data_IF_947033893167
#
_entry.id   IF_947033893167
#
_cell.length_a   1.000
_cell.length_b   1.000
_cell.length_c   1.000
_cell.angle_alpha   90.00
_cell.angle_beta   90.00
_cell.angle_gamma   90.00
#
_symmetry.space_group_name_H-M   'P 1'
#
loop_
_entity.id
_entity.type
_entity.pdbx_description
1 polymer ?
#
# COMPACT_ATOMS: atom_id res chain seq x y z
N UNK A 1 -28.55 -72.95 -17.82
CA UNK A 1 -29.29 -72.66 -18.98
C UNK A 1 -30.33 -71.10 -18.34
N UNK A 2 -30.43 -70.28 -19.11
CA UNK A 2 -31.65 -69.33 -19.33
C UNK A 2 -31.76 -68.31 -18.00
N UNK A 3 -31.01 -67.00 -18.30
CA UNK A 3 -32.00 -65.77 -18.85
C UNK A 3 -32.73 -65.71 -17.78
N UNK A 4 -33.26 -64.26 -16.91
CA UNK A 4 -33.31 -62.86 -17.51
C UNK A 4 -33.06 -61.97 -16.82
N UNK A 5 -32.71 -60.68 -16.80
CA UNK A 5 -33.04 -59.45 -16.20
C UNK A 5 -33.88 -59.16 -16.73
N UNK A 6 -35.11 -58.22 -16.08
CA UNK A 6 -35.16 -56.89 -16.57
C UNK A 6 -35.28 -55.80 -14.99
N UNK A 7 -34.40 -54.48 -15.11
CA UNK A 7 -34.68 -53.21 -15.14
C UNK A 7 -35.52 -52.80 -13.89
N UNK A 8 -35.21 -50.98 -14.27
CA UNK A 8 -35.90 -49.95 -13.14
C UNK A 8 -34.87 -50.34 -12.25
N UNK A 9 -34.08 -48.54 -11.30
CA UNK A 9 -35.01 -47.31 -11.34
C UNK A 9 -33.83 -46.51 -11.12
N UNK A 10 -33.15 -44.90 -11.61
CA UNK A 10 -33.06 -43.66 -11.47
C UNK A 10 -32.13 -43.70 -10.15
N UNK A 11 -30.65 -43.24 -10.00
CA UNK A 11 -30.36 -41.89 -9.38
C UNK A 11 -29.16 -41.32 -10.18
N UNK A 12 -29.11 -40.59 -11.34
CA UNK A 12 -28.36 -39.63 -11.67
C UNK A 12 -28.01 -38.64 -10.38
N UNK A 13 -26.93 -38.42 -9.78
CA UNK A 13 -26.72 -37.10 -9.34
C UNK A 13 -26.01 -36.88 -10.39
N UNK A 14 -26.03 -35.72 -11.27
CA UNK A 14 -24.84 -34.45 -11.48
C UNK A 14 -24.90 -33.64 -10.55
N UNK A 15 -23.60 -34.03 -10.20
CA UNK A 15 -22.96 -33.32 -9.28
C UNK A 15 -22.51 -31.92 -10.51
N UNK A 16 -23.66 -31.00 -10.48
CA UNK A 16 -23.08 -29.52 -11.13
C UNK A 16 -22.11 -28.93 -10.06
N UNK A 17 -20.98 -29.45 -10.52
CA UNK A 17 -19.77 -28.45 -10.03
C UNK A 17 -19.72 -26.61 -10.08
N UNK A 18 -20.62 -26.17 -9.26
CA UNK A 18 -20.58 -24.72 -9.27
C UNK A 18 -18.95 -24.19 -9.13
N UNK A 19 -18.53 -23.92 -9.64
CA UNK A 19 -16.91 -22.57 -9.72
C UNK A 19 -17.55 -21.71 -8.52
N UNK A 20 -17.03 -21.79 -7.14
CA UNK A 20 -16.86 -21.13 -6.64
C UNK A 20 -16.24 -19.81 -6.87
N UNK A 21 -16.98 -18.75 -7.40
CA UNK A 21 -16.51 -17.14 -7.64
C UNK A 21 -15.71 -17.17 -5.82
N UNK A 22 -14.71 -17.25 -5.85
CA UNK A 22 -13.89 -16.63 -5.38
C UNK A 22 -13.57 -15.10 -5.20
N UNK A 23 -14.83 -14.72 -4.52
CA UNK A 23 -14.58 -13.22 -4.26
C UNK A 23 -13.28 -12.84 -3.06
N UNK A 24 -12.31 -13.00 -3.71
CA UNK A 24 -11.23 -12.73 -2.82
C UNK A 24 -11.57 -10.55 -2.57
N UNK A 25 -12.49 -11.05 -1.72
CA UNK A 25 -12.98 -9.45 -1.21
C UNK A 25 -11.24 -9.26 -0.56
N UNK A 26 -10.73 -8.35 -1.06
CA UNK A 26 -9.44 -7.45 -0.66
C UNK A 26 -9.76 -6.95 0.37
N UNK A 27 -9.37 -7.39 1.77
CA UNK A 27 -9.55 -6.74 2.90
C UNK A 27 -9.34 -4.93 2.92
N UNK A 28 -10.88 -4.53 3.10
CA UNK A 28 -10.75 -2.97 2.98
C UNK A 28 -9.97 -2.81 3.91
N UNK A 29 -8.94 -1.85 3.55
CA UNK A 29 -8.36 -1.15 4.33
C UNK A 29 -8.80 0.09 4.64
N UNK A 30 -8.71 -0.04 6.31
CA UNK A 30 -9.71 1.03 7.52
C UNK A 30 -8.66 2.40 6.90
N UNK A 31 -7.57 3.39 6.71
CA UNK A 31 -7.19 4.02 6.82
C UNK A 31 -7.13 4.79 4.90
N UNK A 32 -8.04 3.87 3.79
CA UNK A 32 -8.65 3.89 2.62
C UNK A 32 -9.64 4.65 2.16
N UNK A 33 -10.14 5.50 2.40
CA UNK A 33 -11.36 5.38 1.60
C UNK A 33 -11.52 4.32 0.20
N UNK A 34 -13.57 4.05 0.24
CA UNK A 34 -13.39 2.95 -0.61
C UNK A 34 -13.48 3.76 -1.69
N UNK A 35 -13.04 5.09 -2.58
CA UNK A 35 -12.54 5.18 -3.64
C UNK A 35 -11.28 5.41 -3.71
N UNK A 36 -10.53 5.49 -3.01
CA UNK A 36 -8.97 5.05 -3.00
C UNK A 36 -8.92 4.06 -3.39
N UNK A 37 -9.52 3.08 -2.81
CA UNK A 37 -9.55 1.60 -2.51
C UNK A 37 -9.68 1.06 -3.86
N UNK A 38 -10.72 1.68 -4.96
CA UNK A 38 -11.07 1.30 -5.64
C UNK A 38 -10.02 1.75 -7.31
N UNK A 39 -9.67 2.75 -6.83
CA UNK A 39 -8.18 3.37 -7.76
C UNK A 39 -7.38 2.05 -7.67
N UNK A 40 -6.80 1.89 -6.62
CA UNK A 40 -5.68 0.80 -6.15
C UNK A 40 -6.15 -0.58 -6.55
N UNK A 41 -7.28 -0.96 -7.20
CA UNK A 41 -7.47 -2.52 -7.34
C UNK A 41 -7.76 -2.44 -8.77
N UNK A 42 -8.42 -1.29 -8.87
CA UNK A 42 -8.28 -0.81 -11.16
C UNK A 42 -7.15 -0.35 -11.39
N UNK A 43 -5.66 -0.35 -10.91
CA UNK A 43 -5.03 0.18 -11.30
C UNK A 43 -3.93 -1.21 -11.87
N UNK A 44 -3.25 -1.13 -12.97
CA UNK A 44 -3.07 -2.57 -14.40
C UNK A 44 -1.58 -2.96 -13.45
N UNK A 45 -0.75 -2.20 -13.31
CA UNK A 45 0.43 -2.55 -12.75
C UNK A 45 1.13 -2.04 -11.34
N UNK A 46 2.01 -2.99 -10.72
CA UNK A 46 2.53 -2.49 -9.25
C UNK A 46 3.06 -0.85 -9.01
N UNK A 47 3.69 -0.48 -10.38
CA UNK A 47 4.12 0.46 -9.98
C UNK A 47 3.23 2.03 -9.94
N UNK A 48 1.88 1.51 -10.35
CA UNK A 48 0.75 2.31 -10.45
C UNK A 48 -0.03 2.32 -9.09
N UNK A 49 0.28 1.44 -8.46
CA UNK A 49 -0.26 1.12 -7.29
C UNK A 49 0.75 1.41 -6.29
N UNK A 50 2.05 1.33 -6.68
CA UNK A 50 2.85 2.07 -5.37
C UNK A 50 2.77 4.01 -5.60
N UNK A 51 2.84 4.36 -6.73
CA UNK A 51 2.36 5.68 -6.97
C UNK A 51 1.20 6.50 -6.42
N UNK A 52 -0.12 5.92 -6.56
CA UNK A 52 -1.28 5.60 -5.84
C UNK A 52 -1.37 5.54 -4.02
N UNK A 53 -0.25 4.79 -3.55
CA UNK A 53 -0.32 4.60 -1.87
C UNK A 53 0.45 6.16 -1.51
N UNK A 54 1.51 6.22 -2.50
CA UNK A 54 2.18 7.35 -1.82
C UNK A 54 1.31 8.81 -2.30
N UNK A 55 0.62 8.70 -3.42
CA UNK A 55 -0.24 9.85 -3.64
C UNK A 55 -1.22 10.29 -2.30
N UNK A 56 -1.91 9.28 -1.74
CA UNK A 56 -2.66 8.85 -0.64
C UNK A 56 -1.81 9.20 0.75
N UNK A 57 -0.29 9.21 0.96
CA UNK A 57 -0.24 9.42 1.70
C UNK A 57 0.45 10.83 1.81
N UNK A 58 0.72 10.98 0.40
CA UNK A 58 0.75 12.63 0.78
C UNK A 58 0.03 13.44 1.33
N UNK A 59 -1.36 12.78 0.58
CA UNK A 59 -3.02 13.85 0.81
C UNK A 59 -2.93 14.03 2.52
N UNK A 60 -2.62 12.43 3.06
CA UNK A 60 -2.89 12.86 4.55
C UNK A 60 -1.71 13.51 5.35
N UNK A 61 -0.84 13.59 4.97
CA UNK A 61 0.50 14.39 5.20
C UNK A 61 0.47 15.81 4.99
N UNK A 62 -0.35 16.71 4.21
CA UNK A 62 -1.05 17.28 3.97
C UNK A 62 -1.92 17.61 4.35
N UNK A 63 -3.11 17.07 5.06
CA UNK A 63 -4.07 17.41 6.32
C UNK A 63 -3.25 17.13 7.30
N UNK A 64 -2.49 16.46 7.68
CA UNK A 64 -1.58 16.47 9.06
C UNK A 64 -1.21 18.11 9.22
N UNK A 65 -0.52 18.65 8.31
CA UNK A 65 0.34 19.89 8.55
C UNK A 65 -1.14 20.74 8.12
N UNK A 66 -2.00 20.46 8.04
CA UNK A 66 -3.14 21.87 7.92
C UNK A 66 -3.94 21.74 9.20
N UNK A 67 -4.29 20.59 9.64
CA UNK A 67 -5.14 20.54 10.85
C UNK A 67 -4.04 21.26 12.13
N UNK A 68 -2.19 20.85 12.30
CA UNK A 68 -2.33 21.43 13.43
C UNK A 68 -1.71 23.23 13.10
N UNK A 69 -1.78 23.59 11.93
CA UNK A 69 -2.01 25.10 11.50
C UNK A 69 -3.47 25.36 12.06
N UNK A 70 -4.23 25.34 11.94
CA UNK A 70 -5.86 25.22 11.86
C UNK A 70 -6.25 24.19 12.84
N UNK A 71 -6.54 23.93 14.17
CA UNK A 71 -7.19 23.17 14.76
C UNK A 71 -8.69 23.18 14.66
N UNK A 72 -9.39 22.74 14.11
CA UNK A 72 -10.73 22.53 13.02
C UNK A 72 -11.90 21.72 14.30
N UNK A 73 -11.63 21.42 15.27
CA UNK A 73 -12.72 20.64 16.15
C UNK A 73 -12.23 20.48 17.35
N UNK A 74 -13.08 19.84 18.34
CA UNK A 74 -13.06 19.23 19.81
C UNK A 74 -12.40 17.25 19.40
N UNK A 75 -12.31 17.38 18.41
CA UNK A 75 -11.68 15.94 17.71
C UNK A 75 -10.30 16.16 16.85
N UNK A 76 -9.70 17.29 17.51
CA UNK A 76 -8.38 17.26 17.06
C UNK A 76 -7.15 16.41 17.24
N UNK A 77 -6.65 15.63 18.30
CA UNK A 77 -6.24 14.99 18.78
C UNK A 77 -6.05 13.73 17.90
N UNK A 78 -7.55 13.06 17.80
CA UNK A 78 -7.91 11.98 17.21
C UNK A 78 -8.11 11.72 15.63
N UNK A 79 -8.15 13.43 14.99
CA UNK A 79 -7.81 13.69 13.82
C UNK A 79 -6.23 13.60 13.63
N UNK A 80 -5.35 14.43 14.31
CA UNK A 80 -3.79 13.73 14.52
C UNK A 80 -3.61 12.52 14.05
N UNK A 81 -3.59 11.96 15.06
CA UNK A 81 -3.89 10.49 15.44
C UNK A 81 -3.68 9.59 14.08
N UNK A 82 -4.88 9.58 13.65
CA UNK A 82 -5.56 9.15 12.98
C UNK A 82 -4.91 9.42 11.50
N UNK A 83 -4.97 10.59 11.28
CA UNK A 83 -3.59 10.99 9.86
C UNK A 83 -2.43 10.69 9.99
N UNK A 84 -1.81 9.99 10.87
CA UNK A 84 -0.31 9.84 10.82
C UNK A 84 -0.59 8.03 10.54
N UNK A 85 -1.43 7.16 11.50
CA UNK A 85 -1.68 5.98 11.15
C UNK A 85 -2.23 5.97 9.79
N UNK A 86 -3.19 6.83 9.44
CA UNK A 86 -3.39 6.24 7.41
C UNK A 86 -2.15 6.95 6.73
N UNK A 87 -1.61 7.63 6.83
CA UNK A 87 -0.26 8.01 6.18
C UNK A 87 1.07 6.70 6.69
N UNK A 88 0.82 6.11 7.21
CA UNK A 88 1.90 5.03 7.63
C UNK A 88 1.51 4.00 6.65
N UNK A 89 0.55 3.60 6.60
CA UNK A 89 -0.58 2.26 6.01
C UNK A 89 -0.55 2.64 4.45
N UNK A 90 -0.25 3.84 4.11
CA UNK A 90 -0.15 4.51 2.56
C UNK A 90 1.58 3.45 2.53
N UNK A 91 2.22 4.58 3.09
CA UNK A 91 3.54 3.84 3.02
C UNK A 91 4.19 2.71 2.94
N UNK A 92 3.65 1.64 3.87
CA UNK A 92 4.05 0.23 4.00
C UNK A 92 3.74 -0.43 2.68
N UNK A 93 2.11 0.01 2.96
CA UNK A 93 1.62 -0.39 1.73
C UNK A 93 2.36 -0.19 -0.01
N UNK A 94 2.79 0.57 0.22
CA UNK A 94 3.61 1.45 -1.22
C UNK A 94 4.89 -0.02 -1.00
N UNK A 95 5.79 0.29 -0.17
CA UNK A 95 6.85 -0.61 0.24
C UNK A 95 6.60 -2.27 0.04
N UNK A 96 5.51 -3.08 0.10
CA UNK A 96 4.91 -4.24 0.87
C UNK A 96 4.44 -4.34 -1.59
N UNK A 97 4.15 -3.53 -1.87
CA UNK A 97 3.64 -3.69 -3.30
C UNK A 97 5.41 -3.41 -3.89
N UNK A 98 6.03 -2.59 -3.83
CA UNK A 98 7.37 -2.85 -4.28
C UNK A 98 8.14 -3.99 -3.92
N UNK A 99 8.42 -4.60 -2.95
CA UNK A 99 9.08 -5.86 -3.09
C UNK A 99 8.25 -6.75 -3.38
N UNK A 100 6.88 -7.00 -3.39
CA UNK A 100 6.10 -7.95 -4.27
C UNK A 100 6.35 -7.81 -5.58
N UNK A 101 6.90 -6.85 -6.31
CA UNK A 101 7.14 -6.21 -7.56
C UNK A 101 8.38 -7.07 -7.89
N UNK A 102 9.46 -6.53 -6.48
CA UNK A 102 10.89 -7.20 -6.96
C UNK A 102 10.78 -8.72 -7.34
N UNK A 103 10.13 -9.50 -5.96
CA UNK A 103 9.72 -10.73 -6.21
C UNK A 103 9.70 -11.50 -7.50
N UNK A 104 8.21 -10.74 -7.86
CA UNK A 104 7.24 -11.01 -9.41
C UNK A 104 8.44 -10.95 -10.80
N UNK A 105 9.39 -9.96 -10.36
CA UNK A 105 10.38 -9.92 -11.68
C UNK A 105 9.37 -8.61 -12.20
N UNK A 106 8.12 -7.92 -11.96
CA UNK A 106 7.75 -6.39 -12.44
C UNK A 106 8.65 -5.68 -12.86
N UNK A 107 8.44 -5.39 -13.84
CA UNK A 107 8.94 -3.73 -14.31
C UNK A 107 8.93 -2.42 -13.16
N UNK A 108 9.00 -2.35 -12.31
CA UNK A 108 8.61 -1.56 -11.47
C UNK A 108 9.34 -0.68 -11.27
N UNK A 109 10.73 -0.43 -11.60
CA UNK A 109 11.81 0.83 -11.84
C UNK A 109 10.90 1.82 -11.20
N UNK A 110 10.11 2.37 -12.24
CA UNK A 110 9.89 3.51 -12.04
C UNK A 110 8.81 4.14 -10.91
N UNK A 111 7.72 2.93 -10.33
CA UNK A 111 7.93 2.64 -8.59
C UNK A 111 8.91 2.86 -7.59
N UNK A 112 10.17 2.36 -8.00
CA UNK A 112 10.82 2.19 -6.58
C UNK A 112 11.52 4.03 -6.91
N UNK A 113 12.06 4.45 -7.96
CA UNK A 113 12.06 5.47 -8.44
C UNK A 113 11.13 6.65 -7.57
N UNK A 114 10.41 6.30 -7.28
CA UNK A 114 9.06 7.38 -7.00
C UNK A 114 8.98 7.17 -5.63
N UNK A 115 9.05 6.02 -5.12
CA UNK A 115 9.08 5.55 -3.46
C UNK A 115 10.47 6.34 -3.15
N UNK A 116 11.72 6.33 -3.64
CA UNK A 116 13.12 6.73 -3.16
C UNK A 116 12.67 8.45 -2.97
N UNK A 117 12.39 8.66 -3.66
CA UNK A 117 12.29 10.34 -3.89
C UNK A 117 11.03 10.48 -3.14
N UNK A 118 9.88 10.45 -3.12
CA UNK A 118 8.78 10.94 -1.92
C UNK A 118 9.24 10.30 -0.60
N UNK A 119 9.60 9.35 -0.38
CA UNK A 119 10.03 9.21 0.98
C UNK A 119 11.25 10.06 1.50
N UNK A 120 11.82 10.72 0.54
CA UNK A 120 12.98 11.42 1.45
C UNK A 120 12.32 13.09 0.68
N UNK A 121 11.20 13.40 0.57
CA UNK A 121 10.53 14.38 0.55
C UNK A 121 9.72 14.87 2.21
N UNK A 122 9.21 13.72 2.03
CA UNK A 122 8.10 13.09 3.47
C UNK A 122 8.67 13.56 4.61
N UNK A 123 10.21 12.45 4.86
CA UNK A 123 10.63 12.38 5.87
C UNK A 123 11.19 14.03 6.71
N UNK A 124 11.99 14.74 5.79
CA UNK A 124 12.27 16.42 6.57
C UNK A 124 10.88 16.61 7.26
N UNK A 125 9.54 16.56 6.74
CA UNK A 125 8.56 17.29 7.00
C UNK A 125 7.76 16.30 8.54
N UNK A 126 7.97 15.15 8.43
CA UNK A 126 7.94 14.58 9.56
C UNK A 126 8.87 14.66 10.45
N UNK A 127 10.06 15.27 10.62
CA UNK A 127 11.53 15.35 11.74
C UNK A 127 11.28 16.35 12.07
N UNK A 128 10.76 17.77 11.20
CA UNK A 128 10.24 18.96 11.94
C UNK A 128 8.74 19.19 12.87
N UNK A 129 8.16 18.29 12.74
CA UNK A 129 7.10 17.85 13.84
C UNK A 129 7.51 17.56 15.05
N UNK A 130 8.55 16.73 14.94
CA UNK A 130 9.14 16.01 16.33
C UNK A 130 9.69 16.93 16.92
N UNK A 131 10.46 17.70 16.49
CA UNK A 131 11.69 18.69 17.04
C UNK A 131 10.86 20.30 17.84
N UNK A 132 10.06 20.13 17.12
CA UNK A 132 9.27 21.67 17.36
C UNK A 132 7.48 21.94 17.30
N UNK A 133 6.91 20.79 17.66
CA UNK A 133 5.43 21.01 18.18
C UNK A 133 5.00 20.95 19.45
N UNK A 134 4.25 21.83 19.66
CA UNK A 134 4.02 22.28 21.24
C UNK A 134 3.07 21.09 21.71
N UNK A 135 2.55 20.38 20.29
CA UNK A 135 1.10 19.43 21.08
C UNK A 135 1.55 17.82 20.53
N UNK A 136 3.41 17.83 20.45
CA UNK A 136 3.63 16.70 20.31
C UNK A 136 3.71 15.59 21.17
N UNK A 137 3.88 15.27 22.33
CA UNK A 137 3.03 14.22 23.22
C UNK A 137 1.71 13.89 23.14
N UNK A 138 1.16 14.84 22.10
CA UNK A 138 -0.91 14.53 21.76
C UNK A 138 -0.64 13.23 20.58
N UNK A 139 0.50 13.02 19.81
CA UNK A 139 0.73 12.37 18.76
C UNK A 139 1.95 11.67 18.65
N UNK A 140 2.76 11.68 19.35
CA UNK A 140 4.08 11.44 19.48
C UNK A 140 4.59 9.90 19.29
N UNK A 141 3.59 9.31 19.65
CA UNK A 141 4.28 7.28 19.41
C UNK A 141 3.79 7.29 17.89
N UNK A 142 2.67 7.93 17.18
CA UNK A 142 2.62 7.82 16.04
C UNK A 142 3.20 8.36 14.97
N UNK A 143 4.01 9.48 15.56
CA UNK A 143 5.00 10.40 14.37
C UNK A 143 6.43 9.41 14.39
N UNK A 144 6.67 8.86 15.57
CA UNK A 144 7.60 8.29 15.70
C UNK A 144 7.82 6.74 14.63
N UNK A 145 6.77 6.09 14.79
CA UNK A 145 6.12 5.63 13.82
C UNK A 145 6.07 5.96 12.42
N UNK A 146 6.02 7.07 12.39
CA UNK A 146 5.82 7.64 10.81
C UNK A 146 7.31 7.71 10.50
N UNK A 147 8.15 8.29 11.08
CA UNK A 147 9.58 8.50 11.13
C UNK A 147 10.09 7.45 10.59
N UNK A 148 10.23 6.47 11.40
CA UNK A 148 11.19 4.64 11.40
C UNK A 148 9.97 4.41 10.41
N UNK A 149 9.09 3.82 9.62
CA UNK A 149 8.16 3.53 8.18
C UNK A 149 9.02 4.76 7.24
N UNK A 150 8.81 5.70 6.98
CA UNK A 150 9.33 6.42 6.68
C UNK A 150 10.87 5.96 6.04
N UNK A 151 11.39 5.97 6.99
CA UNK A 151 13.24 6.21 6.88
C UNK A 151 13.14 4.18 6.22
N UNK A 152 12.40 3.67 6.46
CA UNK A 152 12.82 1.93 6.04
C UNK A 152 12.37 1.89 4.72
N UNK A 153 10.73 2.37 4.60
CA UNK A 153 11.11 2.37 3.22
C UNK A 153 11.80 3.06 2.00
N UNK A 154 12.53 4.70 2.41
CA UNK A 154 13.32 5.23 1.90
C UNK A 154 14.78 4.00 1.61
N UNK A 155 14.99 3.58 2.79
CA UNK A 155 16.42 2.65 2.81
C UNK A 155 16.24 1.48 1.67
N UNK A 156 15.11 0.93 1.71
CA UNK A 156 14.80 -0.21 0.89
C UNK A 156 14.42 0.05 -0.53
N UNK A 157 13.76 1.51 -1.12
CA UNK A 157 13.39 1.56 -1.93
C UNK A 157 15.52 2.08 -2.66
N UNK A 158 15.92 2.56 -2.16
CA UNK A 158 17.46 2.81 -2.58
C UNK A 158 18.10 1.64 -2.81
N UNK A 159 17.90 0.74 -1.73
CA UNK A 159 18.67 -0.33 -1.86
C UNK A 159 18.01 -1.19 -3.66
N UNK A 160 16.60 -1.28 -3.41
CA UNK A 160 15.83 -2.13 -4.19
C UNK A 160 16.20 -1.13 -5.54
N UNK A 161 16.83 0.25 -5.77
CA UNK A 161 16.95 0.82 -7.31
C UNK A 161 18.51 0.40 -8.01
N UNK A 162 19.30 0.02 -6.58
CA UNK A 162 20.71 -0.45 -6.82
C UNK A 162 20.38 -1.80 -7.61
N UNK A 163 19.50 -2.73 -6.64
CA UNK A 163 19.50 -4.17 -7.56
C UNK A 163 18.94 -4.14 -8.94
N UNK A 164 18.11 -2.57 -9.26
CA UNK A 164 17.10 -3.11 -10.71
C UNK A 164 17.80 -2.04 -11.75
N UNK A 165 19.26 -1.81 -11.29
CA UNK A 165 19.96 -0.42 -12.13
C UNK A 165 20.16 -1.22 -13.82
N UNK A 166 20.04 -0.75 -14.70
CA UNK A 166 20.03 -0.79 -16.10
C UNK A 166 21.42 -1.63 -16.26
N UNK A 167 21.96 -2.56 -16.89
CA UNK A 167 22.85 -2.59 -17.41
C UNK A 167 24.17 -1.35 -18.13
N UNK A 168 25.28 -1.01 -17.60
CA UNK A 168 26.39 -0.22 -17.75
C UNK A 168 26.17 -0.22 -19.02
N UNK A 169 26.10 1.07 -20.08
CA UNK A 169 26.46 0.88 -21.26
C UNK A 169 27.45 1.16 -21.31
N UNK A 170 28.22 -0.29 -22.33
CA UNK A 170 29.94 -0.21 -22.75
C UNK A 170 29.61 1.03 -23.89
N UNK A 171 30.28 2.19 -23.99
CA UNK A 171 30.56 3.16 -24.72
C UNK A 171 31.80 2.12 -25.47
N UNK A 172 31.54 2.23 -27.15
CA UNK A 172 31.97 1.88 -28.16
C UNK A 172 33.49 3.06 -27.70
N UNK A 173 34.76 2.23 -27.90
CA UNK A 173 36.16 3.23 -27.88
C UNK A 173 36.19 3.13 -29.56
#
# INVERSE_FOLDING_TARGET
MKRKLPVFLICACLFLAFPSMNTKAAQEKDYLSALEADKIRDAETSAERIKLFLTFAEDRLKKFQYEIEHPSSNHHVEMLNALLNAYVGCVDDAADVMQLGIEKQENIRKGIDLMAARTKDFLPILEKFSAASPELDTYKDNLDDAIEGTRDAMNDAEKAKKKVAPPPIRRKH
#
